data_IF_374584605566
#
_entry.id   IF_374584605566
#
_cell.length_a   1.000
_cell.length_b   1.000
_cell.length_c   1.000
_cell.angle_alpha   90.00
_cell.angle_beta   90.00
_cell.angle_gamma   90.00
#
_symmetry.space_group_name_H-M   'P 1'
#
loop_
_entity.id
_entity.type
_entity.pdbx_description
1 polymer ?
#
# COMPACT_ATOMS: atom_id res chain seq x y z
N UNK A 1 9.39 2.65 3.92
CA UNK A 1 8.87 3.40 2.67
C UNK A 1 8.90 4.43 2.87
N UNK A 2 9.46 5.31 1.29
CA UNK A 2 9.55 6.64 1.51
C UNK A 2 8.28 7.29 0.13
N UNK A 3 7.58 9.06 0.68
CA UNK A 3 6.66 9.25 -0.25
C UNK A 3 7.26 8.96 -1.59
N UNK A 4 5.99 8.71 -2.63
CA UNK A 4 6.30 8.45 -4.09
C UNK A 4 7.05 7.00 -4.89
N UNK A 5 6.90 5.94 -3.54
CA UNK A 5 7.50 4.86 -3.36
C UNK A 5 5.77 4.31 -4.24
N UNK A 6 6.23 3.28 -5.50
CA UNK A 6 5.15 2.60 -6.25
C UNK A 6 5.40 1.35 -6.03
N UNK A 7 3.87 1.07 -5.41
CA UNK A 7 3.56 -0.08 -5.11
C UNK A 7 1.95 -0.81 -5.92
N UNK A 8 2.24 -1.73 -5.51
CA UNK A 8 1.16 -2.86 -6.25
C UNK A 8 0.69 -3.95 -5.26
N UNK A 9 -1.01 -3.84 -5.29
CA UNK A 9 -2.13 -4.47 -4.62
C UNK A 9 -2.18 -5.85 -4.98
N UNK A 10 -1.76 -6.99 -4.67
CA UNK A 10 -2.56 -8.16 -5.30
C UNK A 10 -3.47 -8.96 -4.97
N UNK A 11 -4.50 -8.94 -5.34
CA UNK A 11 -5.91 -9.42 -5.05
C UNK A 11 -5.49 -10.91 -4.55
N UNK A 12 -5.39 -11.77 -3.84
CA UNK A 12 -5.40 -13.02 -3.54
C UNK A 12 -6.23 -14.07 -3.77
N UNK A 13 -7.72 -13.69 -4.20
CA UNK A 13 -8.45 -14.27 -5.08
C UNK A 13 -8.52 -14.15 -6.65
N UNK A 14 -8.07 -14.77 -7.51
CA UNK A 14 -7.52 -14.58 -8.90
C UNK A 14 -8.84 -15.11 -9.42
N UNK A 15 -10.34 -14.21 -8.76
CA UNK A 15 -10.84 -13.59 -10.08
C UNK A 15 -10.91 -12.64 -11.08
N UNK A 16 -11.28 -12.67 -12.14
CA UNK A 16 -10.94 -12.47 -13.10
C UNK A 16 -11.57 -10.84 -13.48
N UNK A 17 -12.18 -10.29 -12.60
CA UNK A 17 -12.01 -9.23 -11.88
C UNK A 17 -12.02 -8.33 -11.18
N UNK A 18 -11.08 -9.01 -10.50
CA UNK A 18 -9.93 -8.09 -9.10
C UNK A 18 -8.81 -7.62 -10.04
N UNK A 19 -8.71 -6.44 -10.14
CA UNK A 19 -7.30 -5.69 -10.90
C UNK A 19 -6.60 -5.84 -9.53
N UNK A 20 -5.50 -5.98 -10.12
CA UNK A 20 -4.12 -5.86 -9.23
C UNK A 20 -4.16 -4.17 -9.06
N UNK A 21 -4.80 -3.55 -8.20
CA UNK A 21 -4.12 -2.01 -8.17
C UNK A 21 -2.73 -1.57 -7.90
N UNK A 22 -2.79 -0.45 -8.60
CA UNK A 22 -1.36 0.28 -8.34
C UNK A 22 -1.62 1.45 -7.30
N UNK A 23 -1.06 1.91 -6.38
CA UNK A 23 -0.74 2.45 -5.44
C UNK A 23 0.49 3.86 -5.36
N UNK A 24 0.77 4.79 -5.05
CA UNK A 24 1.07 5.60 -4.37
C UNK A 24 1.66 5.84 -2.90
N UNK A 25 2.53 5.75 -2.61
CA UNK A 25 2.76 6.29 -0.93
C UNK A 25 2.68 8.15 -1.07
N UNK A 26 1.67 8.49 -0.70
CA UNK A 26 1.44 9.79 -0.50
C UNK A 26 2.23 10.75 0.44
N UNK A 27 2.04 9.90 1.89
CA UNK A 27 2.30 10.37 3.33
C UNK A 27 3.08 9.12 3.75
N UNK A 28 3.75 9.59 4.48
CA UNK A 28 4.93 8.73 5.61
C UNK A 28 4.87 9.59 6.78
N UNK A 29 3.83 9.29 7.93
CA UNK A 29 4.27 10.25 9.38
C UNK A 29 5.66 10.17 9.79
N UNK A 30 6.06 11.53 9.39
CA UNK A 30 7.50 11.95 10.61
C UNK A 30 7.30 11.14 11.99
N UNK A 31 8.61 11.12 12.69
CA UNK A 31 8.79 9.99 12.89
C UNK A 31 8.30 10.29 15.23
N UNK A 32 7.50 11.27 14.90
CA UNK A 32 7.01 12.11 16.52
C UNK A 32 5.27 11.88 16.31
N UNK A 33 4.72 10.86 15.76
CA UNK A 33 3.26 10.88 15.78
C UNK A 33 3.63 9.57 16.42
N UNK A 34 2.08 9.31 17.55
CA UNK A 34 1.99 7.98 18.06
C UNK A 34 1.60 7.20 17.07
N UNK A 35 0.88 7.68 16.21
CA UNK A 35 0.37 6.50 15.15
C UNK A 35 1.10 6.78 14.04
N UNK A 36 2.11 5.44 13.37
CA UNK A 36 2.84 5.85 12.60
C UNK A 36 1.90 5.16 11.57
N UNK A 37 1.45 6.16 10.36
CA UNK A 37 0.74 5.13 9.36
C UNK A 37 1.46 6.02 7.66
N UNK A 38 1.18 4.67 6.68
CA UNK A 38 1.32 5.29 5.48
C UNK A 38 0.16 5.23 4.90
N UNK A 39 0.02 6.42 4.24
CA UNK A 39 -1.36 6.43 3.25
C UNK A 39 -0.84 6.32 1.61
N UNK A 40 -1.34 5.63 1.06
CA UNK A 40 -1.30 4.78 0.05
C UNK A 40 -2.33 5.41 -1.14
N UNK A 41 -2.39 5.95 -2.10
CA UNK A 41 -2.95 7.10 -3.30
C UNK A 41 -3.44 5.48 -4.19
N UNK A 42 -4.51 5.10 -4.39
CA UNK A 42 -4.83 3.73 -5.48
C UNK A 42 -5.13 4.78 -6.43
N UNK A 43 -4.99 3.65 -7.66
CA UNK A 43 -5.07 4.57 -9.50
C UNK A 43 -6.42 4.04 -9.69
N UNK A 44 -7.03 3.13 -9.58
CA UNK A 44 -8.39 2.21 -10.02
C UNK A 44 -9.25 2.35 -9.13
N UNK A 45 -8.90 2.28 -8.15
CA UNK A 45 -10.51 2.97 -6.76
C UNK A 45 -10.55 4.13 -7.15
N UNK A 46 -9.20 5.10 -6.80
CA UNK A 46 -9.33 6.45 -6.97
C UNK A 46 -9.44 6.65 -5.23
N UNK A 47 -9.26 5.76 -4.12
CA UNK A 47 -9.37 5.66 -2.97
C UNK A 47 -8.00 6.13 -2.26
N UNK A 48 -8.14 6.30 -1.11
CA UNK A 48 -7.20 6.84 0.00
C UNK A 48 -7.22 5.42 1.36
N UNK A 49 -6.23 4.49 1.25
CA UNK A 49 -6.04 3.95 2.33
C UNK A 49 -4.65 4.25 3.68
N UNK A 50 -5.34 3.93 4.59
CA UNK A 50 -4.45 4.43 5.63
C UNK A 50 -3.60 3.04 6.33
N UNK A 51 -2.39 2.39 6.15
CA UNK A 51 -1.70 1.35 6.77
C UNK A 51 -0.36 2.09 7.67
N UNK A 52 -1.00 0.68 8.90
CA UNK A 52 0.17 0.33 9.81
C UNK A 52 1.36 0.27 9.30
N UNK A 53 3.05 0.46 9.58
CA UNK A 53 3.79 -0.09 9.59
C UNK A 53 3.99 -1.97 9.32
N UNK A 54 3.12 -2.12 10.83
CA UNK A 54 3.14 -4.19 10.89
C UNK A 54 2.17 -4.14 9.54
N UNK A 55 1.06 -3.49 9.41
CA UNK A 55 -0.16 -4.18 8.23
C UNK A 55 0.95 -3.92 6.58
N UNK A 56 1.46 -3.44 6.48
CA UNK A 56 2.50 -3.07 5.12
C UNK A 56 3.37 -4.38 5.38
N UNK A 57 4.12 -4.53 6.31
CA UNK A 57 5.47 -5.62 6.44
C UNK A 57 4.30 -7.50 6.28
N UNK A 58 3.07 -7.18 6.84
CA UNK A 58 2.23 -8.50 6.89
C UNK A 58 2.34 -8.78 5.16
N UNK A 59 1.41 -7.75 4.59
CA UNK A 59 0.85 -7.70 3.39
C UNK A 59 2.18 -8.19 2.00
N UNK A 60 3.46 -7.46 2.62
CA UNK A 60 4.43 -7.92 1.73
C UNK A 60 5.33 -9.38 1.93
N UNK A 61 5.20 -9.59 3.66
CA UNK A 61 5.42 -11.11 3.44
C UNK A 61 4.68 -12.18 3.20
N UNK A 62 3.05 -11.86 2.75
CA UNK A 62 2.39 -12.60 2.31
C UNK A 62 2.14 -12.36 0.59
N UNK A 63 2.79 -11.59 -0.03
CA UNK A 63 2.68 -11.04 -1.37
C UNK A 63 1.79 -10.57 -2.12
N UNK A 64 1.18 -9.95 -1.01
CA UNK A 64 -0.55 -8.93 -1.62
C UNK A 64 0.21 -7.80 -1.32
N UNK A 65 1.14 -7.36 -1.12
CA UNK A 65 1.89 -5.84 -1.93
C UNK A 65 3.23 -6.30 -2.35
N UNK A 66 3.03 -5.38 -3.52
CA UNK A 66 4.99 -5.49 -4.33
C UNK A 66 5.28 -3.96 -4.38
N UNK A 67 6.38 -3.87 -3.82
CA UNK A 67 7.13 -2.34 -4.46
C UNK A 67 7.63 -2.65 -5.51
N UNK A 68 7.06 -1.65 -6.62
CA UNK A 68 7.53 -1.70 -7.99
C UNK A 68 8.78 -0.30 -8.12
N UNK A 69 10.19 -0.96 -8.49
CA UNK A 69 11.18 -0.41 -8.46
C UNK A 69 11.67 0.22 -10.18
#
# INVERSE_FOLDING_TARGET
MNIGTLVRWRSRDCDENDFDDLGIVVYVPEKDYADEYYVIQWVVEGTRSDHSPQMIEESLHESQLEIIR
#
